data_IF_893518111206
#
_entry.id   IF_893518111206
#
_cell.length_a   1.000
_cell.length_b   1.000
_cell.length_c   1.000
_cell.angle_alpha   90.00
_cell.angle_beta   90.00
_cell.angle_gamma   90.00
#
_symmetry.space_group_name_H-M   'P 1'
#
loop_
_entity.id
_entity.type
_entity.pdbx_description
1 polymer ?
#
# COMPACT_ATOMS: atom_id res chain seq x y z
N UNK A 1 18.37 18.91 4.77
CA UNK A 1 17.47 19.25 4.38
C UNK A 1 16.61 19.61 4.07
N UNK A 2 16.39 19.68 4.37
CA UNK A 2 15.50 19.78 4.02
C UNK A 2 15.05 20.60 3.06
N UNK A 3 15.27 20.95 2.36
CA UNK A 3 14.91 21.83 1.90
C UNK A 3 13.64 21.70 1.55
N UNK A 4 13.01 20.65 1.60
CA UNK A 4 11.30 20.27 0.96
C UNK A 4 10.63 20.87 2.19
N UNK A 5 10.92 21.55 2.79
CA UNK A 5 9.86 22.44 3.57
C UNK A 5 9.93 23.70 3.54
N UNK A 6 10.77 24.01 2.60
CA UNK A 6 10.52 25.28 2.02
C UNK A 6 9.23 25.70 1.54
N UNK A 7 9.35 26.34 0.31
CA UNK A 7 7.84 26.95 0.14
C UNK A 7 7.36 26.02 -1.22
N UNK A 8 6.21 25.71 -1.37
CA UNK A 8 5.15 25.10 -2.34
C UNK A 8 6.24 25.40 -3.56
N UNK A 9 6.86 25.61 -3.93
CA UNK A 9 8.43 26.12 -5.05
C UNK A 9 8.78 24.24 -4.79
N UNK A 10 9.02 23.69 -3.73
CA UNK A 10 9.24 22.42 -3.97
C UNK A 10 8.43 21.37 -4.34
N UNK A 11 7.32 21.50 -4.47
CA UNK A 11 6.48 20.39 -4.59
C UNK A 11 6.81 20.14 -6.14
N UNK A 12 7.49 20.59 -7.41
CA UNK A 12 7.44 20.74 -8.51
C UNK A 12 8.66 19.38 -9.07
N UNK A 13 9.84 19.73 -7.54
CA UNK A 13 10.63 18.67 -7.37
C UNK A 13 10.57 17.84 -6.79
N UNK A 14 9.24 17.55 -6.03
CA UNK A 14 8.87 16.15 -5.73
C UNK A 14 7.95 15.31 -6.42
N UNK A 15 7.53 16.09 -7.50
CA UNK A 15 6.34 15.73 -8.21
C UNK A 15 7.17 14.43 -8.70
N UNK A 16 8.00 14.44 -9.74
CA UNK A 16 9.10 12.90 -10.32
C UNK A 16 9.82 11.85 -9.33
N UNK A 17 9.24 12.70 -8.07
CA UNK A 17 10.03 11.21 -7.39
C UNK A 17 9.37 10.15 -7.43
N UNK A 18 10.15 8.55 -7.71
CA UNK A 18 9.58 7.47 -7.64
C UNK A 18 9.19 7.02 -6.37
N UNK A 19 8.10 6.62 -6.24
CA UNK A 19 7.71 5.98 -4.71
C UNK A 19 7.37 4.70 -4.85
N UNK A 20 7.23 3.66 -4.05
CA UNK A 20 7.22 2.19 -3.92
C UNK A 20 5.54 2.13 -3.22
N UNK A 21 4.55 2.02 -3.97
CA UNK A 21 3.29 2.03 -4.05
C UNK A 21 2.64 0.12 -3.54
N UNK A 22 2.29 -0.08 -2.36
CA UNK A 22 1.84 -1.40 -2.53
C UNK A 22 0.71 -1.63 -2.27
N UNK A 23 0.15 -2.92 -2.54
CA UNK A 23 -0.93 -3.54 -2.65
C UNK A 23 -1.10 -4.45 -1.84
N UNK A 24 -1.56 -4.31 -0.22
CA UNK A 24 -1.93 -5.57 0.88
C UNK A 24 -3.24 -6.20 0.45
N UNK A 25 -3.35 -7.66 0.52
CA UNK A 25 -4.86 -8.14 0.62
C UNK A 25 -5.20 -8.21 1.96
N UNK A 26 -3.84 -8.68 2.83
CA UNK A 26 -4.14 -8.58 4.27
C UNK A 26 -3.54 -9.16 5.16
N UNK A 27 -3.85 -9.02 6.48
CA UNK A 27 -2.53 -9.64 7.41
C UNK A 27 -3.41 -10.30 8.42
N UNK A 28 -1.71 -11.07 9.47
CA UNK A 28 -2.29 -11.89 10.11
C UNK A 28 -0.66 -11.80 11.43
N UNK A 29 -0.82 -12.21 12.45
CA UNK A 29 -0.15 -12.12 13.19
C UNK A 29 0.53 -14.06 13.54
N UNK A 30 1.36 -14.08 14.30
CA UNK A 30 1.67 -15.36 14.09
C UNK A 30 2.94 -15.55 15.16
N UNK A 31 3.02 -16.74 15.41
CA UNK A 31 4.24 -16.49 17.12
C UNK A 31 5.25 -17.55 16.01
N UNK A 32 6.56 -17.02 16.51
CA UNK A 32 7.27 -17.56 15.90
C UNK A 32 7.67 -19.30 15.62
N UNK A 33 7.47 -19.78 16.67
CA UNK A 33 6.92 -21.31 16.21
C UNK A 33 6.44 -21.64 15.54
N UNK A 34 5.54 -20.81 15.00
CA UNK A 34 4.17 -21.05 13.92
C UNK A 34 4.79 -20.70 12.67
N UNK A 35 5.86 -19.59 12.53
CA UNK A 35 6.16 -19.19 11.46
C UNK A 35 7.55 -20.24 10.93
N UNK A 36 8.51 -20.46 11.76
CA UNK A 36 8.97 -21.67 11.96
C UNK A 36 8.71 -22.94 11.35
N UNK A 37 7.72 -23.38 11.14
CA UNK A 37 6.50 -24.36 11.29
C UNK A 37 6.15 -24.26 9.75
N UNK A 38 6.49 -23.85 8.72
CA UNK A 38 5.53 -23.22 7.89
C UNK A 38 6.46 -24.01 6.49
N UNK A 39 5.86 -24.63 5.66
CA UNK A 39 6.46 -25.43 4.53
C UNK A 39 5.50 -25.61 3.45
N UNK A 40 6.10 -25.48 2.61
CA UNK A 40 5.44 -25.93 1.01
C UNK A 40 3.78 -26.72 1.28
N UNK A 41 2.63 -25.90 0.84
CA UNK A 41 1.41 -26.52 1.35
C UNK A 41 1.03 -26.41 2.50
N UNK A 42 1.72 -25.26 3.28
CA UNK A 42 1.02 -24.58 4.64
C UNK A 42 -0.15 -23.52 3.99
N UNK A 43 -0.99 -23.41 4.50
CA UNK A 43 -2.16 -22.18 4.83
C UNK A 43 -2.20 -21.00 5.82
N UNK A 44 -2.13 -19.69 5.60
CA UNK A 44 -1.47 -19.01 6.54
C UNK A 44 -3.47 -17.89 6.44
N UNK A 45 -4.31 -17.93 7.25
CA UNK A 45 -5.21 -17.19 6.97
C UNK A 45 -4.96 -15.89 7.37
N UNK A 46 -5.71 -14.98 6.37
CA UNK A 46 -5.65 -13.33 6.84
C UNK A 46 -6.89 -12.85 7.54
N UNK A 47 -6.70 -11.53 8.00
CA UNK A 47 -7.66 -10.76 8.28
C UNK A 47 -8.72 -10.08 7.39
N UNK A 48 -8.60 -10.38 7.05
CA UNK A 48 -9.84 -10.16 5.42
C UNK A 48 -10.02 -11.05 4.98
N UNK A 49 -11.77 -10.53 4.65
CA UNK A 49 -12.92 -11.45 4.41
C UNK A 49 -12.78 -11.18 2.95
N UNK A 50 -12.78 -12.56 2.06
CA UNK A 50 -12.49 -12.67 0.88
C UNK A 50 -14.05 -11.76 0.18
N UNK A 51 -13.50 -10.90 -0.80
CA UNK A 51 -14.40 -9.90 -1.48
C UNK A 51 -14.58 -8.51 -0.53
N UNK A 52 -13.36 -8.36 0.59
CA UNK A 52 -13.53 -7.68 0.53
C UNK A 52 -11.50 -6.27 0.06
N UNK A 53 -12.38 -5.08 0.13
CA UNK A 53 -10.96 -4.51 -0.90
C UNK A 53 -10.20 -4.47 -0.18
N UNK A 54 -8.62 -4.15 -0.99
CA UNK A 54 -7.56 -4.46 -0.46
C UNK A 54 -6.88 -3.20 -0.29
N UNK A 55 -5.81 -2.99 0.69
CA UNK A 55 -5.17 -1.81 1.13
C UNK A 55 -4.51 -1.77 0.38
N UNK A 56 -3.99 -0.18 -0.35
CA UNK A 56 -3.49 0.91 -1.10
C UNK A 56 -2.27 1.32 -0.13
N UNK A 57 -1.05 1.14 -0.11
CA UNK A 57 -0.51 1.99 0.94
C UNK A 57 1.16 2.48 0.23
N UNK A 58 1.42 3.71 0.39
CA UNK A 58 2.47 4.51 -0.15
C UNK A 58 3.63 4.65 1.23
N UNK A 59 4.85 4.33 1.18
CA UNK A 59 5.52 4.38 2.25
C UNK A 59 4.84 4.04 3.53
N UNK A 60 4.12 2.69 3.10
CA UNK A 60 3.88 1.98 4.52
C UNK A 60 2.79 2.78 5.05
N UNK A 61 1.56 3.73 4.49
CA UNK A 61 0.75 4.41 5.17
C UNK A 61 -0.49 4.06 4.11
N UNK A 62 -1.64 3.94 4.51
CA UNK A 62 -2.68 3.59 3.68
C UNK A 62 -3.21 4.85 2.79
N UNK A 63 -3.35 4.75 2.02
CA UNK A 63 -3.71 6.01 1.07
C UNK A 63 -5.24 5.63 0.30
N UNK A 64 -5.46 4.17 -0.11
CA UNK A 64 -6.55 4.01 -0.73
C UNK A 64 -7.04 2.63 -0.52
N UNK A 65 -8.44 2.33 -0.93
CA UNK A 65 -8.66 0.86 -1.33
C UNK A 65 -9.21 0.22 -2.67
N UNK A 66 -8.89 -0.58 -3.03
CA UNK A 66 -9.29 -1.16 -3.66
C UNK A 66 -9.99 -2.29 -4.32
N UNK A 67 -10.24 -2.78 -5.58
CA UNK A 67 -10.46 -4.54 -5.93
C UNK A 67 -8.78 -5.13 -7.11
N UNK A 68 -8.87 -6.09 -6.73
CA UNK A 68 -7.75 -6.46 -7.36
C UNK A 68 -8.55 -7.23 -8.80
N UNK A 69 -7.84 -6.29 -10.01
CA UNK A 69 -8.05 -7.02 -11.34
C UNK A 69 -7.23 -7.35 -12.38
N UNK A 70 -6.92 -7.61 -13.38
CA UNK A 70 -6.15 -8.59 -14.18
C UNK A 70 -6.16 -7.63 -15.38
N UNK A 71 -4.99 -7.37 -15.93
CA UNK A 71 -4.83 -6.56 -17.19
C UNK A 71 -3.68 -7.10 -18.13
N UNK A 72 -4.17 -7.71 -19.04
CA UNK A 72 -3.40 -8.72 -19.62
C UNK A 72 -2.63 -9.59 -18.62
N UNK A 73 -1.42 -9.94 -18.80
CA UNK A 73 -1.72 -10.96 -17.82
C UNK A 73 -0.78 -10.94 -16.32
N UNK A 74 -0.92 -9.49 -16.09
CA UNK A 74 -1.02 -8.23 -14.71
C UNK A 74 -2.05 -8.69 -14.12
N UNK A 75 -1.40 -8.63 -13.06
CA UNK A 75 -2.35 -7.94 -11.74
C UNK A 75 -2.44 -6.13 -11.66
N UNK A 76 -3.81 -5.93 -11.47
CA UNK A 76 -3.89 -4.43 -10.87
C UNK A 76 -4.95 -4.19 -9.88
N UNK A 77 -5.19 -2.90 -9.59
CA UNK A 77 -6.06 -2.87 -8.82
C UNK A 77 -6.88 -1.53 -8.91
N UNK A 78 -7.97 -1.89 -9.22
CA UNK A 78 -9.09 -0.72 -9.50
C UNK A 78 -9.04 0.15 -7.92
N UNK A 79 -9.16 1.15 -7.93
CA UNK A 79 -9.32 2.07 -6.67
C UNK A 79 -10.50 2.18 -6.73
N UNK A 80 -11.15 2.27 -5.15
CA UNK A 80 -12.90 2.50 -4.82
C UNK A 80 -12.72 3.27 -3.77
N UNK A 81 -11.94 3.81 -2.85
CA UNK A 81 -11.71 4.67 -1.85
C UNK A 81 -10.13 5.22 -2.06
N UNK A 82 -10.70 6.71 -1.80
CA UNK A 82 -9.32 7.13 -1.80
C UNK A 82 -8.86 8.42 -1.05
N UNK A 83 -8.00 8.70 -0.22
CA UNK A 83 -7.40 10.28 0.24
C UNK A 83 -7.74 11.17 -0.39
N UNK A 84 -8.09 12.26 -0.35
CA UNK A 84 -8.12 13.64 -1.12
C UNK A 84 -6.34 13.75 -1.10
N UNK A 85 -6.16 14.98 -2.10
CA UNK A 85 -4.77 15.18 -2.74
C UNK A 85 -4.07 15.62 -1.63
N UNK A 86 -4.48 16.50 -0.70
CA UNK A 86 -3.99 17.01 0.15
C UNK A 86 -3.68 15.74 1.42
N UNK A 87 -4.62 14.42 1.70
CA UNK A 87 -4.34 13.49 2.59
C UNK A 87 -2.97 13.13 1.85
N UNK A 88 -3.23 12.57 0.53
CA UNK A 88 -2.40 11.78 0.00
C UNK A 88 -0.68 12.20 -0.14
N UNK A 89 -0.54 13.57 -0.21
CA UNK A 89 0.81 14.51 -0.52
C UNK A 89 1.08 14.35 1.19
N UNK A 90 0.30 14.69 2.63
CA UNK A 90 1.33 13.95 3.49
C UNK A 90 1.40 12.91 3.47
N UNK A 91 1.04 11.88 3.11
CA UNK A 91 1.14 10.45 2.93
C UNK A 91 2.88 10.20 2.34
N UNK A 92 2.73 10.87 1.31
CA UNK A 92 4.06 10.36 0.58
C UNK A 92 5.24 11.20 1.14
N UNK A 93 5.02 11.91 1.68
CA UNK A 93 6.10 13.26 2.12
C UNK A 93 6.54 12.64 3.69
N UNK A 94 5.88 11.41 4.79
CA UNK A 94 6.35 11.48 5.52
C UNK A 94 6.13 10.11 5.79
#
# INVERSE_FOLDING_TARGET
MSQMESSGGNIGLLMDVPLKLTVELGRTTRTVKEILALAPGSVVELDKLSGEAVDILVNEKLIAKGEVVVIDENFGVRITEILDPEQRLTAVQG
#
